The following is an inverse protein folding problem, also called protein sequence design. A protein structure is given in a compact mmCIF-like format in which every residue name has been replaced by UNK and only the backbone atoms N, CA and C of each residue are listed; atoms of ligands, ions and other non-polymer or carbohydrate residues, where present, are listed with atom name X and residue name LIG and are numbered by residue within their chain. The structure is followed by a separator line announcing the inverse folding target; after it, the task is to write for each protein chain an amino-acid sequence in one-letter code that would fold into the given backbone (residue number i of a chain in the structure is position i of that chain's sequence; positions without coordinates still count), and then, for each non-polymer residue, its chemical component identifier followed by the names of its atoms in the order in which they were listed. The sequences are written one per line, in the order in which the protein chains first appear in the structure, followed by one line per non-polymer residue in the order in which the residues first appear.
data_IF_027762664070
#
_entry.id   IF_027762664070
#
_cell.length_a   1.000
_cell.length_b   1.000
_cell.length_c   1.000
_cell.angle_alpha   90.00
_cell.angle_beta   90.00
_cell.angle_gamma   90.00
#
_symmetry.space_group_name_H-M   'P 1'
#
loop_
_entity.id
_entity.type
_entity.pdbx_description
1 polymer ?
#
# COMPACT_ATOMS: atom_id res chain seq x y z
N UNK A 1 -9.82 -17.68 -5.07
CA UNK A 1 -9.99 -17.23 -6.24
C UNK A 1 -11.58 -16.15 -6.15
N UNK A 2 -11.75 -14.96 -5.79
CA UNK A 2 -12.49 -13.88 -5.75
C UNK A 2 -12.92 -13.32 -7.13
N UNK A 3 -13.70 -13.43 -7.74
CA UNK A 3 -14.11 -12.09 -9.23
C UNK A 3 -14.04 -11.01 -8.48
N UNK A 4 -13.58 -9.59 -9.19
CA UNK A 4 -13.78 -8.13 -8.59
C UNK A 4 -15.30 -8.24 -9.05
N UNK A 5 -15.69 -7.65 -7.81
CA UNK A 5 -17.26 -6.95 -8.09
C UNK A 5 -17.07 -5.36 -8.25
N UNK A 6 -17.65 -5.04 -9.64
CA UNK A 6 -17.86 -3.30 -9.49
C UNK A 6 -19.23 -2.93 -8.53
N UNK A 7 -19.31 -1.70 -8.04
CA UNK A 7 -20.23 -0.91 -6.77
C UNK A 7 -21.46 -1.10 -8.26
N UNK A 8 -22.37 -0.91 -8.16
CA UNK A 8 -23.68 -1.03 -8.72
C UNK A 8 -23.56 1.07 -8.88
N UNK A 9 -23.22 1.81 -8.72
CA UNK A 9 -22.80 3.31 -8.61
C UNK A 9 -21.72 3.73 -8.62
N UNK A 10 -20.69 4.24 -9.60
CA UNK A 10 -19.40 3.59 -9.74
C UNK A 10 -18.94 5.87 -9.69
N UNK A 11 -19.91 6.54 -9.73
CA UNK A 11 -20.02 7.91 -10.24
C UNK A 11 -19.73 8.29 -8.55
N UNK A 12 -20.96 7.79 -7.51
CA UNK A 12 -20.75 8.17 -6.23
C UNK A 12 -19.34 7.84 -5.05
N UNK A 13 -19.35 6.14 -5.35
CA UNK A 13 -18.24 5.89 -4.77
C UNK A 13 -17.20 6.70 -5.13
N UNK A 14 -17.16 6.70 -6.59
CA UNK A 14 -15.60 8.18 -6.95
C UNK A 14 -16.00 9.36 -6.35
N UNK A 15 -16.91 9.68 -6.49
CA UNK A 15 -17.16 11.23 -5.47
C UNK A 15 -16.15 10.75 -3.66
N UNK A 16 -17.33 9.77 -3.45
CA UNK A 16 -16.90 9.43 -1.92
C UNK A 16 -15.14 9.15 -1.77
N UNK A 17 -14.59 8.42 -2.85
CA UNK A 17 -13.02 7.92 -2.85
C UNK A 17 -12.19 9.78 -2.60
N UNK A 18 -12.82 10.64 -3.19
CA UNK A 18 -12.15 11.83 -3.73
C UNK A 18 -12.13 12.42 -2.49
N UNK A 19 -13.22 12.42 -1.98
CA UNK A 19 -13.68 12.91 -0.43
C UNK A 19 -12.69 12.08 0.34
N UNK A 20 -12.57 11.33 0.61
CA UNK A 20 -11.88 10.65 1.72
C UNK A 20 -10.34 10.19 1.76
N UNK A 21 -10.02 10.50 0.12
CA UNK A 21 -8.34 10.54 -0.23
C UNK A 21 -7.41 11.97 0.88
N UNK A 22 -7.97 12.67 0.52
CA UNK A 22 -7.29 14.36 1.97
C UNK A 22 -7.31 13.68 2.95
N UNK A 23 -8.48 13.30 3.74
CA UNK A 23 -8.62 12.68 4.90
C UNK A 23 -7.64 11.14 5.41
N UNK A 24 -7.27 10.55 4.31
CA UNK A 24 -6.50 9.67 4.64
C UNK A 24 -5.39 9.78 5.03
N UNK A 25 -4.98 10.71 4.05
CA UNK A 25 -3.19 11.50 4.07
C UNK A 25 -3.28 12.75 5.30
N UNK A 26 -4.64 13.01 5.62
CA UNK A 26 -4.27 13.60 7.44
C UNK A 26 -3.96 12.69 8.37
N UNK A 27 -4.84 11.25 8.39
CA UNK A 27 -4.83 10.54 8.84
C UNK A 27 -3.27 9.81 9.13
N UNK A 28 -2.65 9.44 8.23
CA UNK A 28 -1.43 8.95 7.71
C UNK A 28 -0.20 10.06 8.82
N UNK A 29 -0.49 11.08 8.84
CA UNK A 29 0.02 12.22 9.51
C UNK A 29 0.10 12.17 10.60
N UNK A 30 -1.47 11.62 10.93
CA UNK A 30 -1.36 11.90 12.50
C UNK A 30 -0.95 10.21 13.04
N UNK A 31 -0.92 9.11 12.39
CA UNK A 31 -0.61 7.92 12.65
C UNK A 31 0.72 8.19 12.47
N UNK A 32 1.55 8.96 12.06
CA UNK A 32 3.34 9.30 12.17
C UNK A 32 3.78 9.24 13.52
N UNK A 33 2.63 10.30 13.83
CA UNK A 33 3.14 11.00 14.82
C UNK A 33 3.62 9.91 15.96
N UNK A 34 2.27 8.68 16.30
CA UNK A 34 2.54 7.95 17.25
C UNK A 34 3.61 7.01 17.79
N UNK A 35 4.82 7.43 16.22
CA UNK A 35 5.84 6.30 16.88
C UNK A 35 7.06 7.52 17.28
N UNK A 36 7.65 6.50 17.95
CA UNK A 36 8.86 7.21 18.66
C UNK A 36 10.06 7.29 18.06
N UNK A 37 11.68 7.68 17.86
CA UNK A 37 12.40 7.81 17.29
C UNK A 37 12.75 6.71 17.06
N UNK A 38 12.72 5.56 18.09
CA UNK A 38 13.55 4.31 18.27
C UNK A 38 12.79 3.27 17.00
N UNK A 39 11.20 3.18 17.16
CA UNK A 39 10.60 2.80 15.99
C UNK A 39 10.86 3.13 14.83
N UNK A 40 11.02 4.33 14.27
CA UNK A 40 11.80 4.93 13.14
C UNK A 40 13.41 4.59 12.92
N UNK A 41 13.64 4.39 13.93
CA UNK A 41 15.30 3.73 13.43
C UNK A 41 15.27 2.22 13.24
N UNK A 42 14.09 2.12 13.93
CA UNK A 42 13.97 0.39 13.66
C UNK A 42 13.92 0.17 12.33
N UNK A 43 13.08 0.69 11.78
CA UNK A 43 12.58 0.58 10.83
C UNK A 43 13.15 0.74 8.91
N UNK A 44 14.02 2.24 9.53
CA UNK A 44 15.28 2.53 8.77
C UNK A 44 16.05 1.72 8.69
N UNK A 45 16.98 0.97 9.72
CA UNK A 45 17.79 -0.04 9.49
C UNK A 45 17.42 -1.34 8.91
N UNK A 46 15.94 -1.87 9.20
CA UNK A 46 15.43 -3.02 8.26
C UNK A 46 15.22 -2.83 6.75
N UNK A 47 15.01 -1.72 6.72
CA UNK A 47 14.87 -1.27 4.78
C UNK A 47 16.54 -0.53 4.38
N UNK A 48 17.12 -0.56 5.62
CA UNK A 48 18.59 -0.32 4.69
C UNK A 48 18.90 1.14 4.55
N UNK A 49 17.54 1.76 5.33
CA UNK A 49 18.36 3.35 5.14
C UNK A 49 18.86 4.29 5.99
N UNK A 50 19.44 3.46 7.17
CA UNK A 50 20.28 4.09 7.82
C UNK A 50 21.77 4.15 7.86
N UNK A 51 21.82 5.21 8.23
CA UNK A 51 23.38 5.59 7.70
C UNK A 51 24.49 6.79 8.64
N UNK A 52 25.37 6.79 9.41
CA UNK A 52 26.04 7.52 9.86
C UNK A 52 26.39 9.02 9.40
N UNK A 53 26.07 9.83 10.46
CA UNK A 53 26.84 11.36 9.55
C UNK A 53 27.06 11.74 11.08
N UNK A 54 28.75 12.10 10.68
CA UNK A 54 29.21 12.88 11.60
C UNK A 54 28.80 12.49 13.12
N UNK A 55 28.98 11.15 13.49
CA UNK A 55 28.80 9.92 14.26
C UNK A 55 27.04 10.16 14.99
N UNK A 56 26.44 10.65 14.24
CA UNK A 56 24.87 10.84 13.94
C UNK A 56 24.30 9.52 13.33
N UNK A 57 23.22 8.97 13.71
CA UNK A 57 22.17 8.21 12.86
C UNK A 57 21.13 9.48 12.08
N UNK A 58 21.31 8.96 10.98
CA UNK A 58 20.50 9.87 9.91
C UNK A 58 19.91 8.70 8.79
N UNK A 59 18.66 9.11 8.48
CA UNK A 59 17.68 8.39 7.22
C UNK A 59 18.05 8.92 6.50
N UNK A 60 18.75 7.96 5.41
CA UNK A 60 19.02 8.52 3.81
C UNK A 60 18.10 7.80 3.26
N UNK A 61 17.41 8.81 2.33
CA UNK A 61 16.54 7.96 0.76
C UNK A 61 17.28 8.72 -0.13
N UNK A 62 17.46 7.60 -1.45
CA UNK A 62 18.57 7.51 -2.78
C UNK A 62 17.26 7.99 -3.40
N UNK A 63 15.53 7.75 -2.91
CA UNK A 63 15.25 7.85 -4.60
C UNK A 63 13.62 8.55 -3.27
N UNK A 64 13.04 9.92 -4.30
CA UNK A 64 12.03 10.49 -4.03
C UNK A 64 10.68 9.70 -3.19
N UNK A 65 10.39 8.56 -4.17
CA UNK A 65 9.28 8.02 -3.82
C UNK A 65 9.49 6.60 -2.51
N UNK A 66 10.76 6.79 -2.10
CA UNK A 66 11.48 6.00 -0.79
C UNK A 66 10.69 6.68 0.30
N UNK A 67 10.38 7.71 0.54
CA UNK A 67 9.31 8.80 1.51
C UNK A 67 8.27 8.02 2.10
N UNK A 68 7.21 7.74 0.61
CA UNK A 68 6.06 7.12 0.92
C UNK A 68 6.10 5.72 0.95
N UNK A 69 7.28 5.03 0.99
CA UNK A 69 7.22 3.74 0.88
C UNK A 69 7.66 3.44 2.22
N UNK A 70 8.21 4.07 3.14
CA UNK A 70 9.25 4.36 4.25
C UNK A 70 7.92 4.50 5.70
N UNK A 71 7.20 5.87 4.87
CA UNK A 71 5.77 5.68 6.06
C UNK A 71 4.89 4.93 5.70
N UNK A 72 4.38 4.20 4.61
CA UNK A 72 3.58 3.26 4.84
C UNK A 72 4.43 1.84 5.45
N UNK A 73 5.41 1.63 5.70
CA UNK A 73 5.93 0.34 6.47
C UNK A 73 6.21 0.45 7.77
N UNK A 74 6.48 2.13 8.04
CA UNK A 74 6.57 2.39 9.35
C UNK A 74 4.63 2.23 10.32
N UNK A 75 3.76 2.59 9.39
CA UNK A 75 2.52 2.82 9.99
C UNK A 75 1.93 1.84 9.77
N UNK A 76 2.11 0.47 9.04
CA UNK A 76 1.27 -0.60 8.48
C UNK A 76 1.82 -1.60 8.96
N UNK A 77 2.92 -2.32 8.40
CA UNK A 77 4.19 -3.39 8.80
C UNK A 77 4.53 -3.33 9.88
N UNK A 78 5.53 -2.11 10.69
CA UNK A 78 5.92 -2.14 11.88
C UNK A 78 5.01 -2.26 12.89
N UNK A 79 5.33 -3.44 13.82
CA UNK A 79 4.79 -3.87 14.95
C UNK A 79 5.18 -4.15 16.27
N UNK A 80 6.07 -2.92 17.07
CA UNK A 80 6.23 -2.46 18.40
C UNK A 80 5.19 -3.47 18.81
N UNK A 81 5.63 -4.52 19.85
CA UNK A 81 4.78 -5.12 20.62
C UNK A 81 3.56 -5.43 20.22
N UNK A 82 3.56 -5.92 19.04
CA UNK A 82 2.75 -6.84 18.20
C UNK A 82 1.46 -5.95 17.73
N UNK A 83 1.28 -4.79 17.93
CA UNK A 83 0.41 -4.45 17.06
C UNK A 83 0.74 -2.47 16.39
N UNK A 84 0.23 -2.37 14.94
CA UNK A 84 1.32 -1.63 13.98
C UNK A 84 0.49 -0.17 14.46
N UNK A 85 0.96 0.98 14.19
CA UNK A 85 0.54 2.46 14.63
C UNK A 85 -1.12 2.27 13.95
N UNK A 86 -1.49 2.04 12.93
CA UNK A 86 -2.90 2.12 12.29
C UNK A 86 -3.92 1.71 13.38
N UNK A 87 -3.64 0.76 14.33
CA UNK A 87 -4.30 -0.09 15.24
C UNK A 87 -4.14 0.50 16.60
N UNK A 88 -3.38 1.30 16.52
CA UNK A 88 -3.04 2.05 17.81
C UNK A 88 -3.75 3.11 17.55
N UNK A 89 -3.77 3.69 16.46
CA UNK A 89 -4.89 5.30 16.43
C UNK A 89 -6.25 4.04 16.61
N UNK A 90 -6.84 3.74 15.59
CA UNK A 90 -8.29 2.95 16.03
C UNK A 90 -8.65 2.84 17.60
N UNK A 91 -7.76 2.22 18.27
CA UNK A 91 -7.91 2.24 19.34
C UNK A 91 -7.91 3.12 20.65
N UNK A 92 -7.73 4.26 19.82
CA UNK A 92 -8.15 5.46 20.98
C UNK A 92 -9.27 6.01 20.81
N UNK A 93 -9.77 5.55 19.74
CA UNK A 93 -11.47 5.60 19.77
C UNK A 93 -11.63 7.76 19.58
N UNK A 94 -10.74 8.09 18.86
CA UNK A 94 -10.18 9.46 18.80
C UNK A 94 -11.39 10.39 17.97
N UNK A 95 -11.85 9.33 17.17
CA UNK A 95 -12.98 9.62 15.92
C UNK A 95 -14.66 8.86 16.27
N UNK A 96 -15.40 9.84 16.40
CA UNK A 96 -16.96 8.78 16.53
C UNK A 96 -17.29 7.92 15.08
N UNK A 97 -18.46 7.20 15.99
CA UNK A 97 -18.72 6.06 15.14
C UNK A 97 -19.34 6.60 13.87
N UNK A 98 -19.66 5.54 12.30
CA UNK A 98 -19.33 6.35 11.51
C UNK A 98 -19.05 7.99 10.76
N UNK A 99 -17.77 8.54 11.24
CA UNK A 99 -16.78 9.49 10.83
C UNK A 99 -16.20 8.59 9.63
N UNK A 100 -16.04 9.46 8.54
CA UNK A 100 -15.14 8.66 7.34
C UNK A 100 -13.59 8.95 7.98
N UNK A 101 -13.26 9.54 9.02
CA UNK A 101 -11.78 9.06 9.88
C UNK A 101 -12.12 7.46 10.42
N UNK A 102 -13.50 7.18 10.87
CA UNK A 102 -13.71 5.87 11.84
C UNK A 102 -13.42 4.83 10.52
N UNK A 103 -14.41 5.24 9.82
CA UNK A 103 -14.67 4.14 8.64
C UNK A 103 -13.22 3.97 7.77
N UNK A 104 -12.36 4.54 7.60
CA UNK A 104 -11.47 4.39 6.86
C UNK A 104 -10.36 3.68 7.72
N UNK A 105 -10.29 4.67 9.71
CA UNK A 105 -9.33 3.33 10.29
C UNK A 105 -9.94 1.97 10.19
N UNK A 106 -10.83 2.02 10.25
CA UNK A 106 -11.18 0.39 10.09
C UNK A 106 -11.20 -0.14 9.21
N UNK A 107 -11.25 0.00 7.84
CA UNK A 107 -10.81 -0.66 6.59
C UNK A 107 -9.14 -0.94 6.53
N UNK A 108 -8.14 0.64 7.04
CA UNK A 108 -7.03 0.39 7.09
C UNK A 108 -6.26 -0.53 8.26
N UNK A 109 -6.89 -0.93 9.11
CA UNK A 109 -6.65 -1.97 10.05
C UNK A 109 -6.70 -3.64 9.41
N UNK A 110 -7.33 -3.57 8.13
CA UNK A 110 -7.15 -4.83 7.70
C UNK A 110 -6.77 -4.50 6.00
N UNK A 111 -5.65 -3.83 6.10
CA UNK A 111 -4.82 -3.17 5.40
C UNK A 111 -3.69 -4.64 4.80
N UNK A 112 -3.44 -4.70 3.56
CA UNK A 112 -2.48 -5.96 3.46
C UNK A 112 -1.78 -5.56 2.30
N UNK A 113 -0.14 -5.74 2.23
CA UNK A 113 0.19 -5.88 1.01
C UNK A 113 0.64 -7.10 0.57
N UNK A 114 0.38 -6.80 -1.07
CA UNK A 114 0.62 -7.93 -2.07
C UNK A 114 0.98 -7.24 -3.30
N UNK A 115 1.08 -8.00 -4.28
CA UNK A 115 1.67 -7.82 -5.45
C UNK A 115 0.41 -7.79 -6.46
N UNK A 116 0.59 -6.66 -6.96
CA UNK A 116 -0.77 -6.70 -7.97
C UNK A 116 -0.42 -6.54 -9.43
N UNK A 117 -1.10 -7.34 -10.62
CA UNK A 117 -1.29 -7.20 -11.83
C UNK A 117 -2.59 -6.72 -12.06
N UNK A 118 -2.07 -5.71 -12.95
CA UNK A 118 -3.26 -4.80 -13.50
C UNK A 118 -3.88 -5.69 -14.74
N UNK A 119 -5.11 -6.21 -15.07
CA UNK A 119 -5.50 -6.80 -15.37
C UNK A 119 -6.39 -5.90 -16.38
N UNK A 120 -7.41 -5.26 -16.35
CA UNK A 120 -8.03 -4.12 -16.97
C UNK A 120 -8.44 -2.75 -16.18
N UNK A 121 -8.44 -1.36 -17.37
CA UNK A 121 -8.99 -0.11 -16.34
C UNK A 121 -10.38 0.07 -16.38
N UNK A 122 -10.83 0.52 -15.53
CA UNK A 122 -12.45 0.68 -15.59
C UNK A 122 -12.11 2.26 -15.48
N UNK A 123 -12.89 3.11 -16.83
CA UNK A 123 -12.81 4.20 -16.89
C UNK A 123 -13.15 5.33 -16.15
N UNK A 124 -12.37 6.34 -15.84
CA UNK A 124 -12.46 7.51 -14.54
C UNK A 124 -12.69 7.13 -12.97
N UNK A 125 -12.58 5.57 -13.37
CA UNK A 125 -12.62 5.43 -11.75
C UNK A 125 -11.21 4.59 -11.16
N UNK A 126 -10.88 3.30 -11.89
CA UNK A 126 -9.73 2.74 -11.31
C UNK A 126 -9.59 1.57 -12.27
N UNK A 127 -9.22 0.53 -11.39
CA UNK A 127 -8.74 -1.24 -12.61
C UNK A 127 -8.86 -1.85 -11.59
N UNK A 128 -9.02 -3.15 -12.71
CA UNK A 128 -8.81 -4.62 -11.57
C UNK A 128 -7.74 -5.24 -11.40
N UNK A 129 -7.24 -5.53 -10.16
CA UNK A 129 -6.03 -5.81 -10.00
C UNK A 129 -6.16 -7.31 -9.49
N UNK A 130 -5.13 -8.52 -10.19
CA UNK A 130 -5.08 -9.68 -9.98
C UNK A 130 -3.70 -9.61 -8.67
N UNK A 131 -4.57 -10.21 -7.74
CA UNK A 131 -3.41 -10.25 -6.41
C UNK A 131 -2.21 -11.67 -6.84
N UNK A 132 -1.07 -11.23 -7.17
CA UNK A 132 -0.30 -12.41 -7.82
C UNK A 132 -0.14 -13.35 -6.61
N UNK A 133 -0.53 -13.18 -5.27
CA UNK A 133 -0.17 -14.04 -4.20
C UNK A 133 -1.77 -14.56 -4.11
N UNK A 134 -2.77 -14.24 -3.85
CA UNK A 134 -3.96 -14.66 -3.25
C UNK A 134 -5.01 -15.28 -4.65
N UNK A 135 -4.79 -15.10 -5.85
CA UNK A 135 -5.05 -15.43 -7.37
C UNK A 135 -6.85 -14.47 -6.75
N UNK A 136 -6.98 -13.87 -6.51
CA UNK A 136 -7.86 -12.98 -5.81
C UNK A 136 -7.53 -11.76 -7.18
N UNK A 137 -9.18 -11.60 -7.33
CA UNK A 137 -9.45 -10.14 -8.53
C UNK A 137 -10.09 -9.04 -6.97
N UNK A 138 -9.77 -7.56 -7.70
CA UNK A 138 -9.96 -6.00 -6.93
C UNK A 138 -10.32 -5.43 -7.24
N UNK A 139 -11.94 -4.81 -7.28
CA UNK A 139 -11.99 -3.57 -8.28
C UNK A 139 -11.40 -2.28 -7.20
N UNK A 140 -9.95 -2.25 -7.62
CA UNK A 140 -9.17 -0.65 -6.79
C UNK A 140 -9.15 0.57 -7.47
N UNK A 141 -10.11 1.43 -6.63
CA UNK A 141 -10.51 2.94 -7.08
C UNK A 141 -8.89 3.84 -6.70
N UNK A 142 -8.28 3.95 -7.98
CA UNK A 142 -7.31 4.94 -7.60
C UNK A 142 -7.39 5.34 -9.01
N UNK A 143 -7.30 6.95 -9.10
CA UNK A 143 -7.38 8.25 -9.82
C UNK A 143 -6.01 8.48 -10.09
N UNK A 144 -4.57 8.25 -9.74
CA UNK A 144 -3.67 8.60 -9.80
C UNK A 144 -2.53 7.53 -10.52
N UNK A 145 -3.02 6.65 -11.05
CA UNK A 145 -2.80 5.88 -12.11
C UNK A 145 -3.10 6.09 -13.48
N UNK A 146 -2.01 6.21 -14.64
CA UNK A 146 -2.31 6.34 -15.69
C UNK A 146 -3.07 6.18 -16.45
N UNK A 147 -4.36 6.45 -17.26
CA UNK A 147 -5.26 5.59 -18.26
C UNK A 147 -4.66 4.92 -19.32
N UNK A 148 -3.80 4.91 -19.86
CA UNK A 148 -2.69 4.44 -20.74
C UNK A 148 -1.90 3.87 -20.71
N UNK A 149 -2.00 2.54 -21.28
CA UNK A 149 -0.95 1.69 -21.61
C UNK A 149 0.07 1.23 -19.45
N UNK A 150 -1.21 0.80 -18.85
CA UNK A 150 -0.46 0.52 -17.69
C UNK A 150 -1.34 -1.13 -17.54
N UNK A 151 -2.17 -1.84 -18.44
CA UNK A 151 -2.42 -3.05 -18.44
C UNK A 151 -1.46 -3.54 -18.48
N UNK A 152 -1.33 -5.01 -17.55
CA UNK A 152 -0.42 -5.56 -17.60
C UNK A 152 1.36 -5.08 -16.49
N UNK A 153 1.33 -3.75 -15.92
CA UNK A 153 1.57 -3.78 -15.06
C UNK A 153 1.60 -4.04 -13.69
N UNK A 154 2.90 -4.74 -13.01
CA UNK A 154 2.85 -5.49 -11.63
C UNK A 154 3.23 -4.08 -10.95
N UNK A 155 2.57 -4.04 -9.83
CA UNK A 155 2.64 -3.18 -8.56
C UNK A 155 2.83 -3.73 -7.53
N UNK A 156 3.63 -3.19 -6.58
CA UNK A 156 3.31 -3.60 -5.04
C UNK A 156 2.62 -2.19 -4.19
N UNK A 157 1.42 -2.87 -3.77
CA UNK A 157 1.03 -1.97 -2.76
C UNK A 157 0.18 -2.21 -1.62
N UNK A 158 0.06 -1.46 -0.43
CA UNK A 158 -1.23 -2.03 0.65
C UNK A 158 -2.61 -1.77 0.31
N UNK A 159 -3.01 -2.64 0.13
CA UNK A 159 -4.51 -2.47 -0.04
C UNK A 159 -5.86 -2.97 0.83
N UNK A 160 -6.78 -1.79 1.32
CA UNK A 160 -7.69 -2.23 2.78
C UNK A 160 -9.21 -2.28 1.80
N UNK A 161 -9.74 -3.12 2.48
CA UNK A 161 -11.32 -2.56 2.12
C UNK A 161 -12.05 -1.28 2.22
N UNK A 162 -13.20 -0.89 1.71
CA UNK A 162 -13.61 0.21 1.77
C UNK A 162 -14.96 0.29 1.30
N UNK A 163 -16.16 -0.17 2.31
CA UNK A 163 -16.97 -0.11 1.69
C UNK A 163 -17.37 -1.60 0.87
N UNK A 164 -17.75 -1.16 -0.71
CA UNK A 164 -17.97 -2.14 -1.78
C UNK A 164 -17.05 -1.52 -2.90
N UNK A 165 -15.77 -1.33 -2.07
CA UNK A 165 -14.78 -1.08 -3.07
C UNK A 165 -13.19 -1.05 -2.13
N UNK A 166 -11.83 -0.90 -3.28
CA UNK A 166 -10.87 -1.05 -2.65
C UNK A 166 -9.96 -0.50 -2.60
N UNK A 167 -9.10 0.42 -1.67
CA UNK A 167 -8.56 1.50 -1.48
C UNK A 167 -6.94 1.24 -0.96
N UNK A 168 -5.89 2.00 -1.98
CA UNK A 168 -4.63 1.57 -1.14
C UNK A 168 -4.11 2.35 -1.01
N UNK A 169 -2.97 2.46 0.01
CA UNK A 169 -2.73 3.34 1.16
C UNK A 169 -1.87 4.60 0.42
N UNK A 170 -1.49 4.66 -0.54
CA UNK A 170 -0.80 5.41 -1.82
C UNK A 170 1.13 5.24 -1.69
N UNK A 171 1.65 4.65 -1.20
CA UNK A 171 2.72 3.93 -1.54
C UNK A 171 2.84 2.87 -2.13
N UNK A 172 3.45 3.24 -3.80
CA UNK A 172 3.19 2.54 -5.28
C UNK A 172 4.55 2.04 -5.39
N UNK A 173 5.40 0.11 -5.30
CA UNK A 173 6.46 0.15 -5.89
C UNK A 173 6.36 -0.52 -6.65
N UNK A 174 6.21 0.06 -8.78
CA UNK A 174 6.53 -0.20 -9.95
C UNK A 174 7.37 -1.43 -10.01
N UNK A 175 7.40 -2.64 -10.46
CA UNK A 175 8.16 -3.48 -10.94
C UNK A 175 7.79 -3.84 -12.14
N UNK A 176 7.53 -2.99 -13.11
CA UNK A 176 7.50 -3.31 -14.75
C UNK A 176 6.31 -4.00 -14.68
N UNK A 177 6.19 -4.60 -16.23
CA UNK A 177 5.41 -5.14 -16.84
C UNK A 177 5.51 -6.77 -17.21
N UNK A 178 4.48 -7.39 -16.93
CA UNK A 178 4.08 -8.81 -17.37
C UNK A 178 4.12 -9.06 -18.91
N UNK A 179 5.35 -9.52 -19.81
CA UNK A 179 5.32 -9.20 -20.75
C UNK A 179 4.36 -9.94 -22.09
N UNK A 180 3.94 -10.97 -21.36
CA UNK A 180 3.24 -12.21 -21.94
C UNK A 180 2.58 -12.94 -20.96
N UNK A 181 1.07 -13.54 -21.63
CA UNK A 181 0.02 -14.19 -21.23
C UNK A 181 -0.32 -14.46 -19.62
N UNK A 182 -0.75 -12.84 -19.57
CA UNK A 182 -1.40 -12.50 -18.37
C UNK A 182 -2.55 -13.61 -17.51
N UNK A 183 -3.21 -14.25 -18.59
CA UNK A 183 -4.11 -15.58 -17.68
C UNK A 183 -3.30 -16.93 -17.24
N UNK A 184 -2.59 -16.88 -18.16
CA UNK A 184 -1.76 -18.49 -17.52
C UNK A 184 -0.95 -17.94 -15.94
N UNK A 185 -0.89 -16.68 -15.58
CA UNK A 185 -0.14 -16.27 -13.95
C UNK A 185 -1.03 -17.11 -13.09
N UNK A 186 -0.62 -18.34 -12.37
CA UNK A 186 -0.88 -18.65 -11.44
C UNK A 186 -0.46 -18.00 -10.15
N UNK A 187 -1.18 -18.32 -9.43
CA UNK A 187 -0.76 -17.65 -7.99
C UNK A 187 0.52 -17.87 -7.23
N UNK A 188 1.37 -17.34 -6.48
CA UNK A 188 2.83 -17.31 -5.82
C UNK A 188 2.58 -18.35 -5.13
N UNK A 189 1.08 -18.54 -4.23
CA UNK A 189 0.99 -18.83 -2.77
C UNK A 189 0.41 -17.50 -1.86
N UNK A 190 -0.22 -18.36 -1.06
CA UNK A 190 -0.78 -17.75 0.16
C UNK A 190 -0.24 -16.45 0.83
N UNK A 191 -0.65 -15.26 1.34
CA UNK A 191 0.25 -15.17 2.62
C UNK A 191 -0.70 -14.94 3.36
N UNK A 192 -0.16 -15.88 4.42
CA UNK A 192 -0.99 -16.50 5.74
C UNK A 192 -0.52 -16.14 7.10
N UNK A 193 0.28 -15.38 7.15
CA UNK A 193 0.77 -14.59 8.40
C UNK A 193 1.69 -13.12 7.96
N UNK A 194 1.33 -12.43 9.17
CA UNK A 194 1.96 -11.18 9.23
C UNK A 194 3.86 -10.79 8.57
N UNK A 195 4.42 -12.16 9.20
CA UNK A 195 5.57 -12.23 8.97
C UNK A 195 5.73 -12.73 7.38
N UNK A 196 5.00 -13.13 6.47
CA UNK A 196 5.21 -13.59 5.21
C UNK A 196 4.82 -12.62 4.68
N UNK A 197 4.09 -11.48 4.82
CA UNK A 197 3.69 -10.41 4.44
C UNK A 197 4.53 -9.26 4.66
N UNK A 198 5.40 -8.92 6.15
CA UNK A 198 6.53 -8.13 5.90
C UNK A 198 7.50 -8.96 4.89
N UNK A 199 7.82 -9.82 4.99
CA UNK A 199 9.01 -10.56 3.98
C UNK A 199 8.89 -10.19 2.46
N UNK A 200 7.60 -10.40 2.03
CA UNK A 200 7.35 -9.94 0.90
C UNK A 200 7.45 -8.77 0.81
N UNK A 201 6.84 -7.42 1.84
CA UNK A 201 7.28 -6.04 1.51
C UNK A 201 8.32 -5.69 1.55
N UNK A 202 9.77 -6.13 2.45
CA UNK A 202 10.97 -6.21 2.40
C UNK A 202 11.75 -6.67 0.57
N UNK A 203 11.42 -7.84 0.28
CA UNK A 203 11.76 -8.47 -1.08
C UNK A 203 11.54 -7.48 -2.09
N UNK A 204 9.84 -6.96 -2.05
CA UNK A 204 9.43 -5.80 -3.00
C UNK A 204 10.28 -4.62 -3.04
N UNK A 205 10.23 -3.76 -1.79
CA UNK A 205 10.53 -3.22 -1.96
C UNK A 205 12.26 -2.96 -2.24
N UNK A 206 13.24 -4.19 -1.41
CA UNK A 206 14.49 -4.25 -2.17
C UNK A 206 14.87 -4.42 -4.19
N UNK A 207 14.19 -5.40 -3.93
CA UNK A 207 13.57 -5.47 -6.15
C UNK A 207 13.22 -4.35 -6.67
N UNK A 208 12.33 -3.17 -6.18
CA UNK A 208 12.10 -1.75 -7.03
C UNK A 208 13.25 -0.98 -6.67
N UNK A 209 13.84 -0.63 -5.70
CA UNK A 209 15.50 0.24 -5.76
C UNK A 209 16.16 -0.16 -6.48
N UNK A 210 16.12 -1.86 -7.19
CA UNK A 210 17.20 -2.18 -8.10
C UNK A 210 16.82 -1.73 -9.47
N UNK A 211 15.41 -2.03 -9.61
CA UNK A 211 14.82 -1.45 -11.10
C UNK A 211 14.42 -0.10 -11.08
N UNK A 212 14.88 0.91 -9.79
CA UNK A 212 14.73 2.69 -10.17
C UNK A 212 16.39 2.73 -10.36
N UNK A 213 17.10 2.11 -10.14
CA UNK A 213 18.44 3.16 -9.94
C UNK A 213 19.13 2.63 -11.33
N UNK A 214 18.26 1.16 -12.21
CA UNK A 214 18.94 0.69 -13.29
C UNK A 214 17.98 2.04 -14.75
N UNK A 215 17.13 2.96 -14.03
CA UNK A 215 17.13 4.24 -14.78
C UNK A 215 17.48 5.13 -14.60
N UNK A 216 18.45 5.14 -13.59
CA UNK A 216 18.86 6.85 -13.34
C UNK A 216 20.18 6.79 -13.64
N UNK A 217 20.55 5.44 -14.36
CA UNK A 217 21.96 5.21 -15.18
C UNK A 217 21.89 5.33 -16.39
#
# INVERSE_FOLDING_TARGET
MTTAILPVDLDAVTEEYLRLRPIMIRLHTEISRLLRKEDRLACAKRLQMLSKENGRKIISFAHEFEVDIFQDYQIYMYRPRGINAVQQMLNRKSYPAGSDERRLLEGMVQARFSVFLVKQIIERSGFIGYDLYTGDEFFILDKTLPTQDVVGLMIGFRLFPFGSYWMHSGANLTLGYARRNMDAIKPLGSLRSVREEQQLNDEVIFKWRDVVSELDD
#
